data_IF_990640192414
#
_entry.id   IF_990640192414
#
_cell.length_a   1.000
_cell.length_b   1.000
_cell.length_c   1.000
_cell.angle_alpha   90.00
_cell.angle_beta   90.00
_cell.angle_gamma   90.00
#
_symmetry.space_group_name_H-M   'P 1'
#
loop_
_entity.id
_entity.type
_entity.pdbx_description
1 polymer ?
#
# COMPACT_ATOMS: atom_id res chain seq x y z
N UNK A 1 51.13 35.77 -19.95
CA UNK A 1 50.38 35.24 -18.78
C UNK A 1 49.25 36.04 -18.51
N UNK A 2 48.30 36.53 -19.32
CA UNK A 2 46.84 36.98 -18.97
C UNK A 2 46.20 36.84 -20.21
N UNK A 3 45.02 35.71 -19.94
CA UNK A 3 44.48 35.26 -21.12
C UNK A 3 43.35 34.23 -20.65
N UNK A 4 43.39 34.40 -19.20
CA UNK A 4 42.45 33.85 -18.54
C UNK A 4 40.94 34.32 -17.80
N UNK A 5 41.00 35.57 -17.62
CA UNK A 5 40.44 36.23 -16.66
C UNK A 5 38.56 36.14 -16.95
N UNK A 6 37.95 36.38 -18.00
CA UNK A 6 36.87 36.53 -18.38
C UNK A 6 36.18 36.12 -19.31
N UNK A 7 35.45 35.03 -19.12
CA UNK A 7 34.79 34.69 -20.74
C UNK A 7 33.95 35.92 -20.86
N UNK A 8 32.97 36.12 -22.09
CA UNK A 8 32.18 37.13 -22.03
C UNK A 8 30.83 36.97 -21.36
N UNK A 9 30.25 37.70 -20.87
CA UNK A 9 28.36 37.69 -20.33
C UNK A 9 27.83 36.48 -20.75
N UNK A 10 27.74 36.75 -22.08
CA UNK A 10 26.74 35.51 -22.98
C UNK A 10 27.36 34.25 -22.79
N UNK A 11 28.25 33.62 -22.60
CA UNK A 11 29.25 32.40 -22.32
C UNK A 11 28.56 31.80 -21.44
N UNK A 12 28.79 32.76 -19.72
CA UNK A 12 28.35 32.51 -18.75
C UNK A 12 26.78 32.21 -18.79
N UNK A 13 26.16 33.10 -19.63
CA UNK A 13 24.73 32.66 -18.92
C UNK A 13 24.05 31.17 -20.13
N UNK A 14 25.11 30.88 -21.33
CA UNK A 14 24.70 29.41 -21.83
C UNK A 14 25.40 28.79 -20.71
N UNK A 15 26.56 28.77 -20.55
CA UNK A 15 27.06 27.78 -18.96
C UNK A 15 25.78 27.47 -18.11
N UNK A 16 25.20 28.58 -17.28
CA UNK A 16 24.55 28.80 -16.74
C UNK A 16 23.49 27.97 -16.65
N UNK A 17 22.72 27.97 -18.40
CA UNK A 17 21.51 27.45 -18.71
C UNK A 17 21.60 26.30 -18.92
N UNK A 18 22.70 25.83 -19.42
CA UNK A 18 22.96 24.37 -19.93
C UNK A 18 23.15 23.50 -18.55
N UNK A 19 24.02 23.84 -17.69
CA UNK A 19 23.75 23.26 -16.26
C UNK A 19 22.89 23.33 -15.12
N UNK A 20 21.41 23.87 -15.39
CA UNK A 20 20.16 24.12 -14.84
C UNK A 20 19.15 23.17 -15.65
N UNK A 21 19.74 23.43 -17.18
CA UNK A 21 19.16 22.08 -17.57
C UNK A 21 19.11 20.19 -17.25
N UNK A 22 20.50 20.71 -17.40
CA UNK A 22 21.16 19.19 -16.81
C UNK A 22 20.70 18.69 -15.50
N UNK A 23 20.94 19.35 -14.75
CA UNK A 23 20.40 19.09 -13.20
C UNK A 23 18.21 19.01 -13.35
N UNK A 24 17.64 19.77 -14.34
CA UNK A 24 16.37 19.13 -14.15
C UNK A 24 16.09 18.26 -14.58
N UNK A 25 16.84 17.53 -16.13
CA UNK A 25 16.92 16.36 -16.34
C UNK A 25 17.10 15.22 -15.22
N UNK A 26 18.14 15.00 -15.01
CA UNK A 26 18.64 14.19 -13.80
C UNK A 26 18.00 14.27 -12.63
N UNK A 27 17.32 15.23 -12.10
CA UNK A 27 16.33 15.20 -11.70
C UNK A 27 15.00 14.60 -11.77
N UNK A 28 14.57 14.76 -12.86
CA UNK A 28 13.01 13.91 -13.90
C UNK A 28 13.28 12.75 -13.95
N UNK A 29 14.53 12.34 -14.17
CA UNK A 29 14.65 10.91 -14.38
C UNK A 29 15.05 10.18 -13.05
N UNK A 30 15.91 10.62 -12.33
CA UNK A 30 15.37 9.96 -10.55
C UNK A 30 14.31 9.57 -10.48
N UNK A 31 13.34 11.16 -10.14
CA UNK A 31 12.24 10.68 -9.90
C UNK A 31 10.88 10.13 -10.89
N UNK A 32 11.00 9.46 -12.22
CA UNK A 32 10.77 8.49 -13.16
C UNK A 32 11.26 7.12 -12.36
N UNK A 33 12.38 7.32 -12.29
CA UNK A 33 12.84 5.63 -11.76
C UNK A 33 12.28 5.17 -10.01
N UNK A 34 12.53 6.19 -9.53
CA UNK A 34 12.11 5.73 -7.87
C UNK A 34 10.10 5.61 -7.81
N UNK A 35 9.40 6.40 -8.87
CA UNK A 35 8.18 6.59 -8.78
C UNK A 35 7.93 5.10 -9.56
N UNK A 36 8.84 4.39 -10.84
CA UNK A 36 9.11 2.86 -11.63
C UNK A 36 8.79 1.93 -10.27
N UNK A 37 9.84 2.00 -9.94
CA UNK A 37 9.97 0.91 -9.03
C UNK A 37 9.52 0.97 -7.83
N UNK A 38 9.21 2.12 -7.18
CA UNK A 38 8.08 2.32 -5.78
C UNK A 38 6.72 1.37 -6.35
N UNK A 39 6.29 1.76 -7.42
CA UNK A 39 5.04 1.23 -8.06
C UNK A 39 5.04 -0.32 -8.13
N UNK A 40 5.87 -0.61 -8.90
CA UNK A 40 6.19 -2.37 -9.23
C UNK A 40 5.84 -3.40 -8.08
N UNK A 41 7.25 -2.32 -6.98
CA UNK A 41 7.04 -3.50 -5.38
C UNK A 41 5.49 -3.25 -5.20
N UNK A 42 5.33 -2.32 -4.51
CA UNK A 42 4.27 -1.64 -4.45
C UNK A 42 2.49 -2.86 -5.09
N UNK A 43 2.95 -3.21 -6.64
CA UNK A 43 1.92 -3.65 -7.25
C UNK A 43 2.35 -5.19 -7.01
N UNK A 44 3.21 -5.36 -6.76
CA UNK A 44 3.48 -7.05 -6.74
C UNK A 44 3.30 -7.05 -5.06
N UNK A 45 3.36 -6.32 -4.41
CA UNK A 45 2.69 -6.30 -2.77
C UNK A 45 1.43 -6.36 -3.07
N UNK A 46 0.27 -5.33 -3.44
CA UNK A 46 -0.77 -5.78 -3.37
C UNK A 46 -1.25 -7.16 -4.03
N UNK A 47 -0.54 -7.63 -4.83
CA UNK A 47 -1.36 -8.97 -5.68
C UNK A 47 -1.13 -10.36 -4.42
N UNK A 48 0.20 -9.93 -3.29
CA UNK A 48 0.39 -11.04 -2.91
C UNK A 48 -0.46 -10.53 -1.49
N UNK A 49 -1.28 -9.53 -1.06
CA UNK A 49 -1.95 -9.38 -0.34
C UNK A 49 -3.41 -9.59 -0.68
N UNK A 50 -3.92 -9.24 -1.89
CA UNK A 50 -5.36 -9.75 -2.92
C UNK A 50 -5.34 -11.58 -2.36
N UNK A 51 -3.78 -12.13 -2.80
CA UNK A 51 -3.87 -13.90 -2.72
C UNK A 51 -4.15 -14.50 -1.65
N UNK A 52 -3.36 -13.94 -0.41
CA UNK A 52 -3.53 -13.87 1.23
C UNK A 52 -5.51 -13.69 1.67
N UNK A 53 -5.56 -12.45 0.71
CA UNK A 53 -7.26 -12.59 1.87
C UNK A 53 -8.16 -13.08 0.84
N UNK A 54 -7.88 -13.88 -0.25
CA UNK A 54 -8.56 -14.67 -1.41
C UNK A 54 -8.37 -16.08 -0.45
N UNK A 55 -7.03 -16.56 0.19
CA UNK A 55 -6.74 -17.99 0.13
C UNK A 55 -7.59 -18.36 2.09
N UNK A 56 -7.21 -17.20 2.73
CA UNK A 56 -8.07 -16.72 4.28
C UNK A 56 -9.43 -17.84 4.37
N UNK A 57 -9.29 -18.42 4.88
CA UNK A 57 -10.55 -19.75 5.58
C UNK A 57 -11.51 -18.67 6.41
N UNK A 58 -12.82 -19.40 5.69
CA UNK A 58 -13.72 -18.67 6.42
C UNK A 58 -13.65 -18.93 7.92
N UNK A 59 -14.41 -17.51 8.80
CA UNK A 59 -14.40 -17.95 10.14
C UNK A 59 -14.78 -19.17 10.75
N UNK A 60 -14.03 -19.73 11.40
CA UNK A 60 -14.98 -21.04 12.54
C UNK A 60 -15.57 -20.65 13.76
N UNK A 61 -16.63 -21.95 13.88
CA UNK A 61 -17.17 -21.49 15.12
C UNK A 61 -16.77 -22.03 16.39
N UNK A 62 -15.80 -23.01 16.01
CA UNK A 62 -14.75 -23.07 17.51
C UNK A 62 -13.94 -22.38 17.85
N UNK A 63 -14.29 -21.98 19.20
CA UNK A 63 -14.08 -21.33 19.85
C UNK A 63 -12.22 -20.88 19.83
N UNK A 64 -11.09 -21.84 19.62
CA UNK A 64 -9.98 -21.61 19.77
C UNK A 64 -9.53 -21.26 18.58
N UNK A 65 -10.45 -22.06 17.86
CA UNK A 65 -9.90 -22.27 16.33
C UNK A 65 -10.04 -20.75 15.83
N UNK A 66 -11.07 -19.97 15.68
CA UNK A 66 -11.28 -18.93 15.65
C UNK A 66 -10.67 -17.24 16.38
N UNK A 67 -10.20 -17.68 17.27
CA UNK A 67 -9.26 -16.91 17.67
C UNK A 67 -7.70 -16.91 17.60
N UNK A 68 -7.27 -18.35 16.94
CA UNK A 68 -6.25 -18.72 16.22
C UNK A 68 -6.09 -17.50 14.78
N UNK A 69 -7.35 -17.49 13.99
CA UNK A 69 -7.81 -17.10 12.88
C UNK A 69 -7.61 -15.51 13.06
N UNK A 70 -7.91 -15.59 14.29
CA UNK A 70 -7.92 -13.79 14.85
C UNK A 70 -6.76 -12.80 15.04
N UNK A 71 -5.91 -14.13 15.47
CA UNK A 71 -4.33 -13.67 15.46
C UNK A 71 -3.45 -13.31 14.64
N UNK A 72 -3.75 -14.60 13.56
CA UNK A 72 -3.36 -14.47 12.05
C UNK A 72 -3.92 -13.13 11.22
N UNK A 73 -4.96 -13.04 11.39
CA UNK A 73 -5.64 -11.68 10.58
C UNK A 73 -4.76 -10.34 11.06
N UNK A 74 -4.43 -9.94 12.43
CA UNK A 74 -3.81 -9.19 13.20
C UNK A 74 -2.46 -9.07 12.86
N UNK A 75 -1.72 -9.98 12.76
CA UNK A 75 -0.69 -9.89 11.88
C UNK A 75 -0.79 -9.41 10.38
N UNK A 76 -1.63 -9.64 9.74
CA UNK A 76 -1.75 -9.56 8.30
C UNK A 76 -2.25 -7.86 8.63
N UNK A 77 -2.82 -7.60 9.16
CA UNK A 77 -3.63 -5.91 9.37
C UNK A 77 -2.18 -4.81 9.62
N UNK A 78 -1.32 -5.59 10.46
CA UNK A 78 -0.22 -4.83 10.81
C UNK A 78 0.56 -4.89 9.92
N UNK A 79 1.29 -5.64 8.64
CA UNK A 79 1.58 -5.57 7.48
C UNK A 79 0.90 -4.84 6.88
N UNK A 80 -0.44 -5.05 6.44
CA UNK A 80 -1.28 -3.82 5.57
C UNK A 80 -1.09 -2.57 6.12
N UNK A 81 -1.04 -2.46 7.01
CA UNK A 81 -1.01 -0.57 7.74
C UNK A 81 0.36 -0.58 7.49
N UNK A 82 1.36 -1.56 7.84
CA UNK A 82 3.01 -1.01 7.38
C UNK A 82 3.23 -0.26 6.19
N UNK A 83 2.32 -0.63 4.93
CA UNK A 83 2.20 0.27 3.25
C UNK A 83 1.18 1.41 3.40
N UNK A 84 0.75 1.71 4.32
CA UNK A 84 -0.25 3.08 4.11
C UNK A 84 0.71 4.37 3.64
N UNK A 85 1.80 4.33 4.05
CA UNK A 85 2.42 5.28 3.64
C UNK A 85 3.29 5.42 2.41
N UNK A 86 3.73 4.06 2.29
CA UNK A 86 3.79 3.81 0.77
C UNK A 86 3.08 4.44 -0.42
N UNK A 87 1.53 3.55 -0.23
CA UNK A 87 0.66 4.94 -1.34
C UNK A 87 0.87 6.51 -1.23
N UNK A 88 0.98 6.96 0.06
CA UNK A 88 1.08 8.09 0.02
C UNK A 88 2.28 8.83 -0.77
N UNK A 89 3.27 7.97 -0.62
CA UNK A 89 4.68 8.61 -0.94
C UNK A 89 4.52 8.24 -2.54
N UNK A 90 3.61 7.18 -3.44
CA UNK A 90 3.30 6.98 -4.69
C UNK A 90 2.76 7.93 -5.45
N UNK A 91 1.93 8.35 -4.40
CA UNK A 91 0.95 9.08 -4.77
C UNK A 91 1.49 10.92 -4.74
N UNK A 92 2.62 11.44 -4.17
CA UNK A 92 3.63 12.23 -3.88
C UNK A 92 4.84 12.44 -5.18
N UNK A 93 5.36 11.55 -5.27
CA UNK A 93 6.31 11.12 -6.48
C UNK A 93 5.75 11.34 -7.81
N UNK A 94 4.23 10.84 -7.80
CA UNK A 94 3.85 10.65 -9.39
C UNK A 94 3.56 11.97 -9.41
N UNK A 95 2.68 13.06 -8.42
CA UNK A 95 2.36 13.94 -8.42
C UNK A 95 3.97 14.88 -9.19
N UNK A 96 4.76 14.93 -8.42
CA UNK A 96 5.84 15.62 -8.43
C UNK A 96 6.58 15.27 -9.82
N UNK A 97 6.38 14.32 -10.47
CA UNK A 97 7.19 13.71 -12.16
C UNK A 97 5.52 14.09 -12.80
N UNK A 98 4.56 14.38 -12.95
CA UNK A 98 3.69 14.75 -13.88
C UNK A 98 4.27 16.40 -13.99
N UNK A 99 5.18 17.26 -13.00
CA UNK A 99 5.90 18.40 -13.90
C UNK A 99 6.71 18.24 -14.51
N UNK A 100 7.36 17.64 -14.47
CA UNK A 100 8.29 17.18 -15.38
C UNK A 100 7.93 16.79 -17.03
N UNK A 101 6.76 16.09 -16.91
CA UNK A 101 6.04 15.01 -17.89
C UNK A 101 5.36 15.83 -18.80
N UNK A 102 5.47 15.06 -19.96
CA UNK A 102 4.63 15.51 -21.40
C UNK A 102 3.15 15.17 -21.46
N UNK A 103 2.34 15.85 -21.56
CA UNK A 103 0.83 15.45 -21.35
C UNK A 103 0.54 13.79 -21.10
N UNK A 104 0.83 13.02 -22.52
CA UNK A 104 0.58 11.66 -22.45
C UNK A 104 1.35 10.95 -21.31
N UNK A 105 2.31 11.51 -20.58
CA UNK A 105 2.96 10.16 -19.86
C UNK A 105 2.22 11.13 -18.50
N UNK A 106 1.41 12.67 -18.23
CA UNK A 106 1.25 12.79 -17.18
C UNK A 106 -0.43 11.79 -17.35
N UNK A 107 -1.02 10.91 -18.28
CA UNK A 107 -1.95 10.63 -18.14
C UNK A 107 -1.79 9.08 -17.56
N UNK A 108 -0.54 8.66 -18.12
CA UNK A 108 -0.19 7.41 -17.86
C UNK A 108 0.23 7.13 -16.10
N UNK A 109 0.53 8.10 -15.71
CA UNK A 109 1.18 8.27 -14.70
C UNK A 109 0.23 8.31 -13.30
N UNK A 110 -1.15 8.80 -13.65
CA UNK A 110 -2.42 9.17 -13.36
C UNK A 110 -2.98 7.92 -13.45
N UNK A 111 -3.28 7.03 -13.95
CA UNK A 111 -4.06 6.31 -14.35
C UNK A 111 -3.47 4.84 -13.75
N UNK A 112 -1.88 4.96 -13.43
CA UNK A 112 -1.52 3.97 -13.18
C UNK A 112 -1.69 4.09 -11.33
N UNK A 113 -1.20 5.35 -10.75
CA UNK A 113 -1.69 5.83 -9.57
C UNK A 113 -2.89 5.40 -9.15
N UNK A 114 -4.17 5.58 -10.13
CA UNK A 114 -5.54 4.97 -9.93
C UNK A 114 -6.19 3.94 -9.48
N UNK A 115 -5.38 3.35 -10.58
CA UNK A 115 -5.09 1.65 -10.06
C UNK A 115 -4.45 1.14 -8.95
N UNK A 116 -3.15 1.36 -8.73
CA UNK A 116 -2.72 0.61 -7.52
C UNK A 116 -3.89 1.33 -6.02
N UNK A 117 -4.32 2.77 -6.49
CA UNK A 117 -5.29 3.22 -5.22
C UNK A 117 -6.54 2.57 -5.19
N UNK A 118 -6.99 2.20 -6.40
CA UNK A 118 -8.17 1.44 -6.01
C UNK A 118 -7.82 -0.71 -5.72
N UNK A 119 -7.10 -0.79 -6.17
CA UNK A 119 -6.51 -1.83 -5.09
C UNK A 119 -6.17 -2.11 -3.82
N UNK A 120 -5.37 -0.83 -3.37
CA UNK A 120 -5.35 -0.64 -1.87
C UNK A 120 -6.32 -0.52 -1.49
N UNK A 121 -7.41 0.32 -1.75
CA UNK A 121 -8.73 0.03 -0.97
C UNK A 121 -9.58 -0.88 -1.26
N UNK A 122 -9.38 -1.54 -1.72
CA UNK A 122 -10.16 -3.20 -2.09
C UNK A 122 -9.48 -4.02 -0.70
N UNK A 123 -7.96 -3.78 -0.93
CA UNK A 123 -7.37 -4.74 -0.03
C UNK A 123 -7.68 -4.09 1.51
N UNK A 124 -7.85 -2.79 1.78
CA UNK A 124 -8.39 -2.15 3.22
C UNK A 124 -9.86 -2.72 3.06
N UNK A 125 -10.58 -2.30 2.14
CA UNK A 125 -12.44 -2.90 2.50
C UNK A 125 -12.02 -4.40 3.12
N UNK A 126 -11.52 -5.10 2.24
CA UNK A 126 -11.78 -6.79 2.29
C UNK A 126 -11.42 -7.55 3.77
N UNK A 127 -10.14 -6.31 4.17
CA UNK A 127 -9.22 -6.52 5.63
C UNK A 127 -10.57 -6.23 6.44
N UNK A 128 -11.28 -5.37 6.45
CA UNK A 128 -12.13 -4.62 7.98
C UNK A 128 -13.41 -5.52 7.67
N UNK A 129 -13.78 -5.99 6.31
CA UNK A 129 -14.65 -7.05 5.93
C UNK A 129 -14.85 -8.23 7.08
N UNK A 130 -13.55 -8.74 6.73
CA UNK A 130 -13.07 -10.03 7.84
C UNK A 130 -12.65 -9.83 8.57
N UNK A 131 -12.10 -8.86 9.28
CA UNK A 131 -12.33 -8.37 11.01
C UNK A 131 -13.47 -8.40 11.75
N UNK A 132 -14.88 -7.89 10.75
CA UNK A 132 -16.08 -8.10 11.51
C UNK A 132 -16.44 -9.34 11.60
N UNK A 133 -16.41 -10.03 10.24
CA UNK A 133 -16.46 -11.74 10.31
C UNK A 133 -16.14 -12.47 11.24
N UNK A 134 -15.22 -12.14 11.81
CA UNK A 134 -13.93 -12.84 12.58
C UNK A 134 -14.83 -12.49 14.13
N UNK A 135 -14.92 -11.46 14.64
CA UNK A 135 -15.21 -10.86 15.48
C UNK A 135 -17.20 -11.55 15.91
N UNK A 136 -17.94 -11.39 15.05
CA UNK A 136 -19.32 -11.60 14.89
C UNK A 136 -19.12 -13.59 14.98
N UNK A 137 -18.05 -14.71 14.55
CA UNK A 137 -17.65 -15.75 14.51
C UNK A 137 -17.09 -16.12 16.17
N UNK A 138 -16.04 -14.91 16.79
CA UNK A 138 -15.92 -15.63 18.36
C UNK A 138 -16.91 -15.23 18.66
N UNK A 139 -17.94 -13.93 18.85
CA UNK A 139 -19.01 -13.79 20.11
C UNK A 139 -20.06 -14.98 19.74
N UNK A 140 -20.10 -15.31 18.59
CA UNK A 140 -21.41 -16.85 18.68
C UNK A 140 -20.30 -18.21 19.01
N UNK A 141 -19.25 -18.67 18.81
CA UNK A 141 -18.55 -19.56 19.26
C UNK A 141 -18.34 -19.28 20.50
N UNK A 142 -18.33 -18.19 21.15
CA UNK A 142 -18.48 -17.78 23.02
C UNK A 142 -19.78 -18.35 23.62
N UNK A 143 -21.03 -17.87 22.81
CA UNK A 143 -22.19 -18.30 22.95
C UNK A 143 -22.74 -19.89 22.82
N UNK A 144 -22.19 -20.63 22.24
CA UNK A 144 -22.96 -21.59 21.61
C UNK A 144 -21.74 -22.85 23.28
N UNK A 145 -20.41 -22.49 23.14
CA UNK A 145 -19.77 -23.14 24.42
C UNK A 145 -20.44 -22.47 25.70
N UNK A 146 -21.58 -21.08 26.00
CA UNK A 146 -21.89 -21.09 27.06
C UNK A 146 -23.24 -21.74 26.95
N UNK A 147 -24.13 -22.32 26.23
CA UNK A 147 -25.00 -22.94 26.03
C UNK A 147 -24.64 -24.37 26.11
N UNK A 148 -23.94 -25.09 25.57
CA UNK A 148 -23.45 -26.40 26.12
C UNK A 148 -22.71 -26.76 27.37
N UNK A 149 -22.58 -25.73 28.18
CA UNK A 149 -22.10 -26.30 29.65
C UNK A 149 -23.12 -26.07 30.06
N UNK A 150 -24.52 -24.99 29.92
CA UNK A 150 -25.75 -24.97 31.12
C UNK A 150 -25.84 -26.07 30.41
N UNK A 151 -26.50 -26.47 29.12
CA UNK A 151 -26.96 -28.32 29.03
C UNK A 151 -26.68 -29.02 29.91
N UNK A 152 -25.27 -29.52 30.07
CA UNK A 152 -24.86 -30.15 30.27
C UNK A 152 -24.71 -30.11 31.95
N UNK A 153 -24.91 -29.04 32.64
CA UNK A 153 -25.20 -28.89 34.05
C UNK A 153 -26.90 -29.10 34.44
N UNK A 154 -27.28 -29.40 33.22
CA UNK A 154 -28.93 -29.55 32.95
C UNK A 154 -29.24 -31.17 33.27
N UNK A 155 -28.74 -31.95 32.44
CA UNK A 155 -28.39 -33.58 31.67
C UNK A 155 -27.79 -34.32 33.40
N UNK A 156 -26.89 -33.49 34.10
CA UNK A 156 -26.50 -34.33 35.52
C UNK A 156 -27.55 -34.47 36.46
N UNK A 157 -28.36 -33.50 36.24
CA UNK A 157 -29.69 -33.26 37.73
C UNK A 157 -30.74 -34.14 37.12
N UNK A 158 -30.94 -35.18 36.46
CA UNK A 158 -31.99 -36.00 36.10
C UNK A 158 -31.65 -37.43 35.57
#
# INVERSE_FOLDING_TARGET
>A
MVYLAEAPAQYQLLLKYDVSLQTKLEEALNLAMEFHNSLEDFGNWLTQAEQTLTAASQPSLILDTVLFQIDEHKVFATEVNSHRDQIIELDKTGTHLKYFSQKQDVVLIKNQLIIAQSRWEKVVQRLAERERALDDARKRAKKLLMVAFTSDEFCDKY
#
